data_IF_488781424720
#
_entry.id   IF_488781424720
#
_cell.length_a   1.000
_cell.length_b   1.000
_cell.length_c   1.000
_cell.angle_alpha   90.00
_cell.angle_beta   90.00
_cell.angle_gamma   90.00
#
_symmetry.space_group_name_H-M   'P 1'
#
loop_
_entity.id
_entity.type
_entity.pdbx_description
1 polymer ?
#
# COMPACT_ATOMS: atom_id res chain seq x y z
N UNK A 1 11.30 -19.24 14.48
CA UNK A 1 11.53 -18.14 15.49
C UNK A 1 12.69 -18.99 15.96
N UNK A 2 13.88 -18.50 16.37
CA UNK A 2 15.35 -19.29 17.29
C UNK A 2 15.12 -18.80 18.50
N UNK A 3 15.02 -19.70 19.68
CA UNK A 3 14.86 -19.57 20.62
C UNK A 3 16.33 -18.23 21.08
N UNK A 4 16.98 -18.65 20.62
CA UNK A 4 17.81 -17.47 20.87
C UNK A 4 17.62 -16.09 20.63
N UNK A 5 16.92 -15.42 20.01
CA UNK A 5 15.87 -14.29 19.81
C UNK A 5 14.83 -13.85 20.68
N UNK A 6 14.40 -14.82 21.62
CA UNK A 6 13.58 -14.54 22.79
C UNK A 6 14.17 -14.30 23.98
N UNK A 7 15.27 -14.83 24.40
CA UNK A 7 16.56 -14.99 25.36
C UNK A 7 17.34 -13.86 25.18
N UNK A 8 17.11 -12.84 24.07
CA UNK A 8 18.09 -11.32 23.83
C UNK A 8 16.89 -10.53 23.84
N UNK A 9 15.90 -10.73 24.26
CA UNK A 9 14.84 -9.67 24.05
C UNK A 9 15.25 -8.98 22.62
N UNK A 10 15.87 -9.32 21.33
CA UNK A 10 15.83 -8.95 20.33
C UNK A 10 13.99 -9.32 19.44
N UNK A 11 13.43 -8.47 19.82
CA UNK A 11 12.79 -8.97 18.51
C UNK A 11 12.31 -8.11 17.35
N UNK A 12 12.82 -9.29 16.18
CA UNK A 12 13.04 -8.69 15.54
C UNK A 12 11.75 -8.32 14.35
N UNK A 13 11.59 -7.10 14.08
CA UNK A 13 10.50 -6.46 12.99
C UNK A 13 10.42 -7.40 11.93
N UNK A 14 9.26 -8.23 11.99
CA UNK A 14 8.49 -8.58 10.73
C UNK A 14 8.74 -7.78 9.37
N UNK A 15 9.43 -8.30 8.35
CA UNK A 15 9.38 -7.29 7.19
C UNK A 15 8.25 -7.28 6.41
N UNK A 16 8.38 -6.07 5.45
CA UNK A 16 6.96 -6.01 4.98
C UNK A 16 6.55 -6.62 3.78
N UNK A 17 5.44 -7.26 3.80
CA UNK A 17 4.86 -7.95 2.50
C UNK A 17 4.07 -7.46 1.66
N UNK A 18 4.15 -7.40 0.59
CA UNK A 18 3.81 -6.39 -0.83
C UNK A 18 2.98 -7.42 -1.29
N UNK A 19 3.46 -9.05 -1.47
CA UNK A 19 2.58 -10.01 -3.03
C UNK A 19 1.73 -10.04 -2.24
N UNK A 20 0.84 -10.46 -1.04
CA UNK A 20 -0.22 -10.93 -0.92
C UNK A 20 -1.30 -9.25 -1.19
N UNK A 21 -1.35 -8.24 -2.07
CA UNK A 21 -1.63 -7.61 -2.72
C UNK A 21 -2.42 -8.21 -4.13
N UNK A 22 -1.60 -8.93 -4.51
CA UNK A 22 -2.58 -9.41 -5.85
C UNK A 22 -3.75 -10.19 -5.40
N UNK A 23 -4.06 -10.96 -4.16
CA UNK A 23 -5.22 -11.79 -3.87
C UNK A 23 -6.04 -10.72 -3.86
N UNK A 24 -6.24 -9.60 -4.01
CA UNK A 24 -7.42 -8.49 -4.54
C UNK A 24 -7.99 -8.35 -5.98
N UNK A 25 -6.67 -9.03 -6.91
CA UNK A 25 -7.02 -9.03 -8.32
C UNK A 25 -8.12 -9.75 -8.46
N UNK A 26 -8.34 -11.39 -7.18
CA UNK A 26 -9.38 -12.19 -7.90
C UNK A 26 -10.40 -11.99 -6.67
N UNK A 27 -10.22 -11.69 -5.75
CA UNK A 27 -11.13 -11.32 -4.51
C UNK A 27 -12.22 -10.00 -5.43
N UNK A 28 -11.77 -9.26 -6.01
CA UNK A 28 -12.70 -8.05 -6.53
C UNK A 28 -14.04 -8.84 -6.99
N UNK A 29 -13.57 -9.98 -7.63
CA UNK A 29 -14.81 -10.74 -8.26
C UNK A 29 -15.81 -11.33 -7.34
N UNK A 30 -15.57 -11.42 -6.78
CA UNK A 30 -16.41 -11.75 -5.50
C UNK A 30 -16.71 -10.73 -4.49
N UNK A 31 -16.14 -9.78 -4.34
CA UNK A 31 -16.31 -8.67 -3.59
C UNK A 31 -17.89 -7.95 -4.81
N UNK A 32 -17.72 -8.03 -5.41
CA UNK A 32 -18.89 -7.13 -6.99
C UNK A 32 -19.89 -8.65 -6.78
N UNK A 33 -19.78 -9.77 -7.16
CA UNK A 33 -20.76 -10.57 -7.27
C UNK A 33 -21.42 -11.59 -6.16
N UNK A 34 -20.62 -11.09 -5.17
CA UNK A 34 -21.51 -12.07 -3.88
C UNK A 34 -21.74 -10.73 -3.07
N UNK A 35 -21.22 -9.75 -2.54
CA UNK A 35 -21.15 -8.87 -1.85
C UNK A 35 -21.83 -7.35 -2.25
N UNK A 36 -21.54 -6.91 -3.60
CA UNK A 36 -22.11 -5.86 -4.32
C UNK A 36 -21.24 -4.87 -3.64
N UNK A 37 -20.24 -4.87 -3.57
CA UNK A 37 -18.80 -3.62 -3.23
C UNK A 37 -18.03 -3.54 -4.83
N UNK A 38 -18.44 -2.54 -5.12
CA UNK A 38 -17.57 -1.94 -6.43
C UNK A 38 -16.06 -1.35 -6.27
N UNK A 39 -15.36 -1.76 -7.32
CA UNK A 39 -14.22 -0.58 -6.95
C UNK A 39 -14.80 1.00 -7.14
N UNK A 40 -13.84 1.71 -6.20
CA UNK A 40 -14.11 3.57 -6.30
C UNK A 40 -12.93 4.17 -7.10
N UNK A 41 -12.64 3.84 -7.43
CA UNK A 41 -10.94 4.02 -8.19
C UNK A 41 -9.69 4.79 -7.38
N UNK A 42 -10.10 4.40 -6.04
CA UNK A 42 -8.92 4.96 -5.36
C UNK A 42 -8.42 3.91 -4.53
N UNK A 43 -6.48 4.16 -4.74
CA UNK A 43 -5.87 3.35 -3.35
C UNK A 43 -4.93 4.72 -3.24
N UNK A 44 -4.65 4.52 -1.62
CA UNK A 44 -3.16 5.29 -1.23
C UNK A 44 -2.68 4.34 -0.40
N UNK A 45 -1.25 4.62 -0.50
CA UNK A 45 0.00 3.55 0.25
C UNK A 45 0.34 4.52 1.22
N UNK A 46 -0.03 4.08 2.56
CA UNK A 46 0.64 4.98 3.41
C UNK A 46 2.06 4.59 4.03
N UNK A 47 2.48 5.72 4.10
CA UNK A 47 4.02 5.79 5.25
C UNK A 47 4.29 5.84 6.47
N UNK A 48 4.76 5.64 7.25
CA UNK A 48 4.72 6.12 8.82
C UNK A 48 5.64 7.34 8.71
N UNK A 49 5.94 8.24 9.26
CA UNK A 49 6.38 9.29 9.44
C UNK A 49 7.80 8.94 9.49
N UNK A 50 8.71 9.74 9.19
CA UNK A 50 10.39 9.52 9.12
C UNK A 50 11.16 10.67 8.77
N UNK A 51 12.59 11.45 9.21
CA UNK A 51 13.20 12.44 9.68
C UNK A 51 14.24 12.26 8.78
N UNK A 52 14.62 11.00 8.47
CA UNK A 52 16.23 11.05 8.31
C UNK A 52 16.11 11.13 6.86
N UNK A 53 17.13 11.57 6.18
CA UNK A 53 17.25 11.49 5.05
C UNK A 53 17.59 10.46 3.90
N UNK A 54 17.79 9.37 4.51
CA UNK A 54 17.60 7.97 3.63
C UNK A 54 16.42 7.64 3.30
N UNK A 55 15.29 7.41 4.16
CA UNK A 55 13.63 7.32 3.71
C UNK A 55 13.26 7.94 3.21
N UNK A 56 13.89 9.89 2.94
CA UNK A 56 13.16 10.68 2.30
C UNK A 56 13.56 10.30 0.47
N UNK A 57 14.70 10.01 0.84
CA UNK A 57 15.45 10.04 -0.48
C UNK A 57 14.93 8.82 -0.99
N UNK A 58 14.94 7.82 -0.35
CA UNK A 58 13.73 6.22 -1.14
C UNK A 58 12.53 6.80 -1.37
N UNK A 59 11.89 7.18 -0.43
CA UNK A 59 10.66 8.06 -1.01
C UNK A 59 10.15 8.46 -2.07
N UNK A 60 11.01 9.66 -2.49
CA UNK A 60 11.16 10.68 -3.48
C UNK A 60 11.30 9.75 -4.99
N UNK A 61 12.41 9.03 -4.95
CA UNK A 61 12.64 7.86 -6.01
C UNK A 61 11.58 6.91 -6.46
N UNK A 62 10.92 6.41 -5.50
CA UNK A 62 9.80 5.54 -5.63
C UNK A 62 8.70 6.40 -6.01
N UNK A 63 8.52 7.86 -5.35
CA UNK A 63 7.50 8.52 -5.90
C UNK A 63 7.59 8.61 -7.41
N UNK A 64 8.57 9.26 -8.00
CA UNK A 64 9.00 9.52 -9.40
C UNK A 64 9.21 8.11 -10.22
N UNK A 65 9.49 6.65 -9.97
CA UNK A 65 8.94 5.41 -10.35
C UNK A 65 7.80 5.57 -10.63
N UNK A 66 7.08 5.48 -9.99
CA UNK A 66 5.20 5.20 -9.57
C UNK A 66 4.64 6.43 -10.53
N UNK A 67 5.32 7.52 -10.70
CA UNK A 67 4.48 8.61 -11.52
C UNK A 67 4.71 8.45 -13.04
N UNK A 68 5.84 8.06 -13.34
CA UNK A 68 5.97 7.74 -14.66
C UNK A 68 5.42 6.37 -14.88
N UNK A 69 5.53 4.96 -14.31
CA UNK A 69 4.17 4.05 -14.26
C UNK A 69 2.98 4.18 -14.55
N UNK A 70 2.57 5.17 -13.18
CA UNK A 70 1.30 5.59 -13.81
C UNK A 70 0.61 6.58 -15.20
N UNK A 71 1.57 7.35 -15.89
CA UNK A 71 1.42 7.80 -16.96
C UNK A 71 1.20 7.09 -18.25
N UNK A 72 1.80 5.93 -17.33
CA UNK A 72 1.79 4.80 -19.15
C UNK A 72 0.34 3.93 -18.90
N UNK A 73 0.09 3.93 -17.67
CA UNK A 73 -1.35 3.35 -17.24
C UNK A 73 -2.32 3.93 -17.69
N UNK A 74 -2.37 5.56 -17.66
CA UNK A 74 -3.44 6.75 -17.72
C UNK A 74 -3.99 6.84 -15.88
N UNK A 75 -2.86 6.40 -15.05
CA UNK A 75 -3.52 6.98 -13.83
C UNK A 75 -2.99 8.17 -13.17
N UNK A 76 -3.57 8.98 -12.15
CA UNK A 76 -2.84 10.34 -11.62
C UNK A 76 -2.31 9.45 -9.87
N UNK A 77 -1.37 9.59 -9.68
CA UNK A 77 -0.71 10.33 -8.60
C UNK A 77 -0.74 11.54 -8.12
N UNK A 78 -1.07 11.62 -6.48
CA UNK A 78 -0.63 12.57 -5.65
C UNK A 78 -0.69 12.10 -4.01
N UNK A 79 0.72 12.85 -4.28
CA UNK A 79 1.41 12.62 -2.47
C UNK A 79 1.22 13.42 -1.37
N UNK A 80 0.78 13.14 -0.47
CA UNK A 80 0.14 14.19 0.65
C UNK A 80 0.89 13.62 2.18
N UNK A 81 1.24 14.87 2.83
CA UNK A 81 1.24 14.92 4.27
C UNK A 81 -0.03 15.41 5.03
N UNK A 82 0.24 14.42 6.24
CA UNK A 82 -1.27 14.15 6.70
C UNK A 82 -0.85 15.18 8.26
N UNK A 83 -1.58 15.64 8.89
CA UNK A 83 -1.53 16.45 10.24
C UNK A 83 -1.02 15.38 11.08
N UNK A 84 -1.07 14.30 11.02
CA UNK A 84 0.29 13.30 11.76
C UNK A 84 1.69 13.22 11.28
N UNK A 85 1.65 13.69 10.19
CA UNK A 85 3.34 13.36 9.71
C UNK A 85 3.18 11.94 8.99
N UNK A 86 2.15 11.60 8.48
CA UNK A 86 2.20 10.19 7.91
C UNK A 86 2.07 10.79 6.13
N UNK A 87 3.05 9.71 5.32
CA UNK A 87 2.76 10.20 3.76
C UNK A 87 1.80 9.01 3.25
N UNK A 88 1.19 9.90 2.50
CA UNK A 88 -0.03 9.34 1.69
C UNK A 88 0.25 9.63 -0.01
N UNK A 89 0.69 8.12 -0.50
CA UNK A 89 0.64 8.27 -1.77
C UNK A 89 -0.22 7.86 -2.35
N UNK A 90 -1.52 8.54 -2.73
CA UNK A 90 -2.71 8.58 -3.38
C UNK A 90 -2.56 8.16 -5.06
N UNK A 91 -3.24 6.89 -5.47
CA UNK A 91 -3.27 6.35 -6.87
C UNK A 91 -4.71 6.97 -7.11
N UNK A 92 -5.44 7.01 -8.60
CA UNK A 92 -6.87 7.36 -9.04
C UNK A 92 -6.41 6.58 -10.36
N UNK A 93 -6.78 5.30 -10.36
CA UNK A 93 -7.31 5.25 -12.04
C UNK A 93 -8.72 4.37 -11.74
N UNK A 94 -9.57 4.12 -12.88
CA UNK A 94 -10.94 3.18 -13.17
C UNK A 94 -10.38 2.09 -13.56
N UNK A 95 -8.97 1.40 -13.66
CA UNK A 95 -8.85 -0.24 -13.67
C UNK A 95 -8.41 -0.68 -12.58
N UNK A 96 -8.81 -1.62 -11.97
CA UNK A 96 -8.39 -2.11 -9.99
C UNK A 96 -7.17 -2.53 -10.17
N UNK A 97 -6.69 -3.46 -11.95
CA UNK A 97 -5.25 -4.05 -11.69
C UNK A 97 -4.72 -3.16 -11.44
N UNK A 98 -4.15 -1.92 -12.46
CA UNK A 98 -3.57 -1.17 -12.21
C UNK A 98 -3.37 -0.31 -10.87
N UNK A 99 -4.11 -0.10 -10.35
CA UNK A 99 -4.14 0.16 -9.01
C UNK A 99 -3.53 -0.69 -7.90
N UNK A 100 -4.04 -1.99 -8.29
CA UNK A 100 -3.34 -3.19 -7.10
C UNK A 100 -1.36 -2.71 -7.62
N UNK A 101 -1.38 -2.92 -9.16
CA UNK A 101 -0.57 -3.09 -9.68
C UNK A 101 0.81 -1.74 -8.84
N UNK A 102 0.53 -0.64 -9.23
CA UNK A 102 1.24 0.53 -8.52
C UNK A 102 1.11 0.48 -7.08
N UNK A 103 -0.05 0.29 -6.39
CA UNK A 103 0.30 0.09 -5.26
C UNK A 103 1.97 -1.00 -4.63
N UNK A 104 1.83 -2.27 -5.29
CA UNK A 104 2.37 -3.59 -4.90
C UNK A 104 3.97 -2.76 -5.31
N UNK A 105 3.75 -2.14 -6.57
CA UNK A 105 5.28 -1.27 -7.16
C UNK A 105 5.55 -0.62 -5.86
N UNK A 106 4.71 1.01 -5.46
CA UNK A 106 5.28 1.53 -4.61
C UNK A 106 5.60 0.86 -3.23
N UNK A 107 5.48 -0.50 -2.95
CA UNK A 107 5.39 -1.01 -1.75
C UNK A 107 6.40 -2.17 -2.20
N UNK A 108 7.14 -2.72 -2.94
CA UNK A 108 8.06 -3.43 -3.22
C UNK A 108 9.18 -2.69 -3.24
N UNK A 109 9.42 -1.28 -4.08
CA UNK A 109 10.33 -0.30 -4.77
C UNK A 109 11.02 0.01 -3.18
N UNK A 110 10.05 0.46 -2.43
CA UNK A 110 10.15 1.05 -1.04
C UNK A 110 11.19 0.17 -0.01
N UNK A 111 10.33 -1.01 -0.14
CA UNK A 111 11.21 -2.59 0.28
C UNK A 111 12.85 -3.09 -0.05
N UNK A 112 12.69 -3.18 -1.53
CA UNK A 112 14.23 -3.06 -1.97
C UNK A 112 15.26 -1.78 -1.57
N UNK A 113 14.51 -0.67 -1.63
CA UNK A 113 15.33 0.28 -0.89
C UNK A 113 15.77 0.24 0.28
N UNK A 114 15.46 -1.10 1.38
CA UNK A 114 15.70 -0.37 2.72
C UNK A 114 14.54 0.26 3.83
N UNK A 115 13.61 0.65 2.70
CA UNK A 115 12.83 1.78 3.43
C UNK A 115 11.23 1.14 3.83
N UNK A 116 11.25 -0.31 3.23
CA UNK A 116 10.17 -1.25 4.01
C UNK A 116 9.79 -1.29 5.41
N UNK A 117 9.97 -1.04 6.39
CA UNK A 117 9.85 -0.95 7.77
C UNK A 117 8.96 0.22 8.12
N UNK A 118 9.05 1.26 6.94
CA UNK A 118 8.10 2.60 6.58
C UNK A 118 6.74 2.28 6.46
N UNK A 119 6.45 1.18 5.44
CA UNK A 119 5.46 0.77 5.43
C UNK A 119 4.12 0.61 6.15
N UNK A 120 3.56 1.18 6.69
CA UNK A 120 2.11 1.00 7.11
C UNK A 120 0.90 0.16 6.46
N UNK A 121 0.46 0.63 5.48
CA UNK A 121 -0.96 0.13 4.78
C UNK A 121 -1.09 0.84 3.45
N UNK A 122 -1.78 -0.46 2.79
CA UNK A 122 -2.51 -0.01 1.29
C UNK A 122 -4.14 -0.05 1.86
N UNK A 123 -4.70 0.93 1.09
CA UNK A 123 -6.33 1.41 1.81
C UNK A 123 -7.10 1.25 0.49
N UNK A 124 -7.88 0.52 -0.08
CA UNK A 124 -8.60 0.67 -0.97
C UNK A 124 -10.28 0.92 -1.34
N UNK A 125 -10.62 1.56 -1.62
CA UNK A 125 -11.51 2.36 -1.70
C UNK A 125 -12.85 1.61 -2.90
N UNK A 126 -13.66 0.83 -2.13
CA UNK A 126 -15.07 0.28 -2.64
C UNK A 126 -16.43 1.44 -2.37
N UNK A 127 -17.45 0.80 -3.28
CA UNK A 127 -18.77 1.57 -3.35
C UNK A 127 -19.62 0.72 -3.26
N UNK A 128 -20.96 0.56 -2.34
CA UNK A 128 -22.15 -0.11 -2.34
C UNK A 128 -23.17 1.56 -2.35
N UNK A 129 -24.16 1.64 -3.72
CA UNK A 129 -25.17 2.40 -3.88
C UNK A 129 -24.62 3.92 -2.50
N UNK A 130 -24.97 4.00 -1.57
CA UNK A 130 -24.57 5.30 -0.87
C UNK A 130 -23.12 4.99 0.00
N UNK A 131 -22.42 3.68 0.61
CA UNK A 131 -22.05 3.47 0.89
C UNK A 131 -20.63 2.81 0.59
N UNK A 132 -19.74 3.51 1.53
CA UNK A 132 -18.29 3.62 1.48
C UNK A 132 -16.96 2.50 1.86
N UNK A 133 -16.50 1.83 1.55
CA UNK A 133 -15.87 0.97 2.20
C UNK A 133 -14.32 0.72 1.84
N UNK A 134 -13.87 0.76 3.22
CA UNK A 134 -12.27 0.97 2.78
C UNK A 134 -11.69 -0.35 3.26
N UNK A 135 -10.95 -1.21 2.29
CA UNK A 135 -9.96 -2.41 2.61
C UNK A 135 -8.70 -1.90 3.15
N UNK A 136 -8.23 -2.30 4.31
CA UNK A 136 -7.11 -2.20 4.44
C UNK A 136 -6.26 -3.39 4.42
N UNK A 137 -5.07 -2.94 3.73
CA UNK A 137 -3.87 -3.89 3.29
C UNK A 137 -2.70 -3.86 4.85
N UNK A 138 -2.44 -4.22 5.67
CA UNK A 138 -1.17 -4.31 6.39
C UNK A 138 0.09 -4.51 5.98
N UNK A 139 0.98 -3.94 5.74
CA UNK A 139 2.11 -4.59 5.19
C UNK A 139 3.28 -5.61 6.33
N UNK A 140 2.58 -5.39 7.20
CA UNK A 140 3.82 -5.71 8.27
C UNK A 140 2.69 -7.14 8.90
N UNK A 141 2.16 -7.13 8.68
CA UNK A 141 0.89 -8.42 9.03
C UNK A 141 1.08 -9.31 7.65
N UNK A 142 0.96 -8.60 6.12
CA UNK A 142 0.27 -9.23 4.97
C UNK A 142 -0.80 -9.55 5.19
N UNK A 143 -1.90 -8.88 5.86
CA UNK A 143 -3.58 -9.58 5.78
C UNK A 143 -4.55 -8.08 5.85
N UNK A 144 -5.82 -8.40 5.15
CA UNK A 144 -6.17 -7.65 4.89
C UNK A 144 -7.83 -6.73 5.99
N UNK A 145 -8.08 -6.49 6.12
CA UNK A 145 -9.28 -5.53 7.28
C UNK A 145 -10.25 -5.01 6.38
N UNK A 146 -11.21 -4.79 6.75
CA UNK A 146 -12.46 -4.24 6.33
C UNK A 146 -12.18 -2.80 6.98
#
# INVERSE_FOLDING_TARGET
MSFWDVLLGRTRVPPAQTDPLFALSTAIITLESKAGWQPAGGVAVVLRPAEDSFYTKARIETEELVTLAAREMNSQVVSKKDEYGYRWIILTDKDWEDLVALAHMVGQNLKEKGAGDRLLAAVFKLKKESQVLFLIFNYKRGTFYP
#
